data_IF_181678253830
#
_entry.id   IF_181678253830
#
_cell.length_a   1.000
_cell.length_b   1.000
_cell.length_c   1.000
_cell.angle_alpha   90.00
_cell.angle_beta   90.00
_cell.angle_gamma   90.00
#
_symmetry.space_group_name_H-M   'P 1'
#
loop_
_entity.id
_entity.type
_entity.pdbx_description
1 polymer ?
#
# COMPACT_ATOMS: atom_id res chain seq x y z
N UNK A 1 47.31 22.11 45.24
CA UNK A 1 47.80 21.49 46.56
C UNK A 1 47.54 19.64 46.09
N UNK A 2 49.14 19.09 45.82
CA UNK A 2 50.44 18.93 46.36
C UNK A 2 49.64 17.21 46.88
N UNK A 3 50.33 16.22 46.72
CA UNK A 3 51.99 16.16 46.44
C UNK A 3 51.86 14.11 46.59
N UNK A 4 52.64 13.55 45.43
CA UNK A 4 53.96 13.24 45.57
C UNK A 4 54.29 12.22 46.51
N UNK A 5 54.79 11.04 45.67
CA UNK A 5 55.74 9.90 46.59
C UNK A 5 55.87 8.42 45.79
N UNK A 6 56.51 8.48 44.84
CA UNK A 6 57.90 7.84 44.68
C UNK A 6 58.52 7.07 46.02
N UNK A 7 59.25 6.17 45.08
CA UNK A 7 59.96 5.23 45.84
C UNK A 7 60.26 4.02 45.63
N UNK A 8 60.78 2.77 45.45
CA UNK A 8 61.76 2.85 44.73
C UNK A 8 62.90 1.53 45.28
N UNK A 9 63.10 0.77 44.38
CA UNK A 9 64.76 0.25 44.54
C UNK A 9 65.17 -1.33 44.99
N UNK A 10 65.90 -1.91 44.62
CA UNK A 10 66.61 -3.20 44.53
C UNK A 10 66.52 -4.17 44.72
N UNK A 11 66.87 -5.31 44.56
CA UNK A 11 68.13 -5.39 43.52
C UNK A 11 68.41 -7.29 43.56
N UNK A 12 69.12 -7.79 42.44
CA UNK A 12 69.97 -8.59 42.34
C UNK A 12 69.96 -10.08 42.18
N UNK A 13 70.40 -10.42 41.05
CA UNK A 13 71.13 -11.55 40.89
C UNK A 13 70.76 -13.09 41.12
N UNK A 14 71.24 -13.37 40.22
CA UNK A 14 71.71 -15.20 40.48
C UNK A 14 71.08 -15.89 39.26
N UNK A 15 72.05 -15.90 38.40
CA UNK A 15 72.65 -16.94 37.90
C UNK A 15 72.13 -19.00 37.35
N UNK A 16 71.85 -18.64 36.18
CA UNK A 16 72.20 -20.05 35.46
C UNK A 16 71.28 -20.80 34.45
N UNK A 17 71.52 -21.02 33.67
CA UNK A 17 71.81 -21.66 32.23
C UNK A 17 71.36 -23.77 33.13
N UNK A 18 70.52 -24.06 32.23
CA UNK A 18 71.29 -25.09 31.14
C UNK A 18 69.91 -25.09 29.99
N UNK A 19 70.47 -25.39 29.03
CA UNK A 19 69.94 -25.72 27.48
C UNK A 19 69.01 -27.29 28.05
N UNK A 20 67.66 -27.46 27.77
CA UNK A 20 67.60 -28.84 27.33
C UNK A 20 67.33 -28.84 25.45
N UNK A 21 67.95 -29.83 25.25
CA UNK A 21 68.20 -30.60 24.02
C UNK A 21 66.96 -30.61 23.43
N UNK A 22 67.51 -30.83 21.57
CA UNK A 22 66.56 -30.94 20.75
C UNK A 22 65.94 -32.06 20.38
N UNK A 23 64.75 -32.46 21.11
CA UNK A 23 64.03 -33.82 20.70
C UNK A 23 63.25 -33.97 19.18
N UNK A 24 64.45 -35.10 18.38
CA UNK A 24 64.09 -35.15 17.11
C UNK A 24 62.84 -35.85 17.19
N UNK A 25 61.90 -35.30 17.03
CA UNK A 25 60.47 -35.78 16.36
C UNK A 25 60.42 -36.49 15.22
N UNK A 26 60.28 -38.06 15.56
CA UNK A 26 59.95 -39.21 15.01
C UNK A 26 59.27 -39.23 13.86
N UNK A 27 59.73 -39.35 12.79
CA UNK A 27 59.19 -39.32 11.34
C UNK A 27 57.79 -39.61 10.95
N UNK A 28 57.03 -40.56 11.80
CA UNK A 28 55.65 -40.59 12.68
C UNK A 28 55.05 -39.67 12.44
N UNK A 29 55.22 -38.44 13.78
CA UNK A 29 54.65 -37.31 14.06
C UNK A 29 54.71 -36.42 13.07
N UNK A 30 55.56 -36.01 12.08
CA UNK A 30 56.23 -35.24 10.63
C UNK A 30 54.93 -35.48 9.63
N UNK A 31 54.41 -37.10 9.39
CA UNK A 31 54.01 -37.81 8.63
C UNK A 31 52.49 -37.43 8.57
N UNK A 32 51.87 -37.42 9.75
CA UNK A 32 50.53 -37.14 10.76
C UNK A 32 50.12 -35.81 10.45
N UNK A 33 51.19 -34.97 10.87
CA UNK A 33 51.17 -33.77 10.46
C UNK A 33 50.88 -33.07 9.34
N UNK A 34 51.62 -33.67 8.37
CA UNK A 34 51.91 -33.66 6.97
C UNK A 34 50.22 -33.66 6.47
N UNK A 35 50.19 -34.92 6.67
CA UNK A 35 48.41 -36.05 6.30
C UNK A 35 47.01 -34.63 6.87
N UNK A 36 47.61 -34.55 8.49
CA UNK A 36 46.29 -33.32 8.57
C UNK A 36 46.39 -31.89 7.65
N UNK A 37 47.48 -31.22 7.51
CA UNK A 37 47.40 -30.51 6.63
C UNK A 37 47.43 -30.60 5.69
N UNK A 38 46.60 -31.38 4.73
CA UNK A 38 46.55 -31.71 3.56
C UNK A 38 45.06 -32.08 3.32
N UNK A 39 44.74 -32.98 4.60
CA UNK A 39 43.10 -32.59 4.76
C UNK A 39 42.64 -31.45 5.02
N UNK A 40 42.92 -30.61 5.75
CA UNK A 40 42.47 -29.06 5.93
C UNK A 40 42.74 -28.15 4.43
N UNK A 41 43.96 -28.70 3.81
CA UNK A 41 43.77 -28.08 2.47
C UNK A 41 42.61 -28.48 1.25
N UNK A 42 42.05 -29.91 1.36
CA UNK A 42 41.27 -30.27 0.73
C UNK A 42 39.66 -29.88 1.48
N UNK A 43 39.43 -29.63 2.43
CA UNK A 43 38.84 -28.97 3.13
C UNK A 43 38.07 -27.60 3.06
N UNK A 44 39.01 -26.76 2.31
CA UNK A 44 39.18 -25.43 1.98
C UNK A 44 38.87 -25.28 1.06
N UNK A 45 39.34 -26.14 -0.01
CA UNK A 45 38.91 -25.88 -1.62
C UNK A 45 37.84 -27.10 -2.24
N UNK A 46 36.93 -26.63 -0.90
CA UNK A 46 35.72 -27.27 -1.04
C UNK A 46 34.45 -26.32 -1.55
N UNK A 47 34.92 -24.94 -1.07
CA UNK A 47 33.97 -23.82 -0.23
C UNK A 47 34.44 -22.45 -1.53
N UNK A 48 35.10 -23.17 -2.43
CA UNK A 48 35.32 -22.11 -3.67
C UNK A 48 34.36 -22.57 -4.53
N UNK A 49 32.63 -22.44 -4.06
CA UNK A 49 31.37 -23.10 -5.59
C UNK A 49 31.08 -21.28 -5.77
N UNK A 50 31.49 -20.98 -6.86
CA UNK A 50 30.98 -19.88 -7.33
C UNK A 50 29.72 -18.97 -7.08
N UNK A 51 29.42 -18.46 -6.25
CA UNK A 51 28.92 -17.44 -6.52
C UNK A 51 29.03 -16.30 -7.70
N UNK A 52 28.59 -17.49 -8.94
CA UNK A 52 27.75 -16.83 -10.00
C UNK A 52 26.78 -15.43 -9.68
N UNK A 53 26.89 -14.41 -10.37
CA UNK A 53 25.30 -13.35 -10.34
C UNK A 53 23.96 -14.34 -10.36
N UNK A 54 23.81 -14.32 -8.98
CA UNK A 54 22.50 -14.69 -8.68
C UNK A 54 21.78 -13.87 -9.54
N UNK A 55 21.40 -13.94 -11.03
CA UNK A 55 20.39 -12.99 -11.52
C UNK A 55 18.85 -13.29 -10.84
N UNK A 56 18.68 -12.61 -9.35
CA UNK A 56 16.91 -12.20 -9.35
C UNK A 56 16.58 -11.76 -9.97
N UNK A 57 16.15 -12.30 -10.91
CA UNK A 57 14.80 -12.09 -11.93
C UNK A 57 13.84 -11.78 -10.11
N UNK A 58 13.64 -10.55 -10.17
CA UNK A 58 11.86 -10.46 -9.28
C UNK A 58 11.37 -9.99 -10.35
N UNK A 59 10.80 -10.99 -10.50
CA UNK A 59 9.77 -10.99 -11.18
C UNK A 59 8.14 -10.71 -11.10
N UNK A 60 8.13 -9.57 -10.78
CA UNK A 60 7.08 -8.63 -9.73
C UNK A 60 5.58 -9.15 -10.32
N UNK A 61 4.99 -9.52 -9.98
CA UNK A 61 3.58 -10.13 -10.25
C UNK A 61 2.99 -8.88 -10.83
N UNK A 62 1.88 -8.52 -11.33
CA UNK A 62 1.63 -7.86 -11.94
C UNK A 62 -0.29 -7.73 -11.28
N UNK A 63 -0.31 -7.18 -10.30
CA UNK A 63 -1.43 -7.15 -9.20
C UNK A 63 -2.37 -6.06 -9.74
N UNK A 64 -4.20 -6.91 -9.68
CA UNK A 64 -4.83 -5.83 -10.56
C UNK A 64 -6.13 -6.01 -9.38
N UNK A 65 -6.91 -5.39 -9.03
CA UNK A 65 -7.94 -5.32 -7.76
C UNK A 65 -9.17 -5.80 -8.82
N UNK A 66 -10.07 -6.68 -8.39
CA UNK A 66 -10.91 -6.49 -9.05
C UNK A 66 -11.96 -6.22 -8.30
N UNK A 67 -13.02 -5.57 -8.33
CA UNK A 67 -14.68 -5.44 -8.38
C UNK A 67 -15.37 -6.45 -9.05
N UNK A 68 -16.40 -6.83 -8.56
CA UNK A 68 -17.38 -7.60 -9.25
C UNK A 68 -18.58 -7.53 -9.16
N UNK A 69 -20.05 -7.06 -9.64
CA UNK A 69 -20.89 -7.03 -9.58
C UNK A 69 -22.01 -7.65 -10.31
N UNK A 70 -23.45 -8.25 -9.53
CA UNK A 70 -24.30 -8.47 -10.87
C UNK A 70 -24.79 -6.94 -11.59
N UNK A 71 -26.50 -7.66 -11.97
CA UNK A 71 -26.93 -6.66 -13.22
C UNK A 71 -27.58 -5.67 -12.43
N UNK A 72 -27.64 -5.28 -10.64
CA UNK A 72 -28.30 -4.45 -10.26
C UNK A 72 -26.87 -3.77 -9.76
N UNK A 73 -26.28 -3.98 -9.93
CA UNK A 73 -24.79 -3.24 -9.07
C UNK A 73 -24.50 -3.97 -7.65
N UNK A 74 -24.90 -5.10 -7.13
CA UNK A 74 -24.86 -5.35 -5.93
C UNK A 74 -23.37 -6.02 -5.83
N UNK A 75 -22.49 -5.79 -5.03
CA UNK A 75 -21.30 -6.98 -4.95
C UNK A 75 -21.40 -8.20 -4.93
N UNK A 76 -20.64 -8.74 -6.05
CA UNK A 76 -20.48 -10.26 -5.73
C UNK A 76 -19.33 -11.20 -5.07
N UNK A 77 -19.98 -11.94 -4.32
CA UNK A 77 -18.85 -12.52 -3.07
C UNK A 77 -18.63 -13.97 -3.52
N UNK A 78 -17.47 -15.05 -3.26
CA UNK A 78 -17.59 -16.02 -2.99
C UNK A 78 -17.02 -16.58 -4.67
N UNK A 79 -16.87 -16.11 -5.82
CA UNK A 79 -15.90 -16.35 -6.62
C UNK A 79 -14.76 -16.69 -6.79
N UNK A 80 -14.11 -17.93 -7.55
CA UNK A 80 -13.07 -18.39 -7.37
C UNK A 80 -12.32 -17.75 -8.67
N UNK A 81 -11.24 -18.15 -8.69
CA UNK A 81 -9.80 -17.95 -9.57
C UNK A 81 -10.84 -18.62 -11.47
N UNK A 82 -11.41 -19.00 -11.43
CA UNK A 82 -12.50 -20.43 -12.35
C UNK A 82 -13.04 -19.61 -12.85
N UNK A 83 -13.74 -18.84 -11.90
CA UNK A 83 -14.71 -17.56 -12.77
C UNK A 83 -14.29 -16.44 -13.59
N UNK A 84 -13.10 -16.69 -13.69
CA UNK A 84 -12.69 -15.37 -14.18
C UNK A 84 -11.95 -15.77 -15.98
N UNK A 85 -11.96 -14.57 -16.37
CA UNK A 85 -10.64 -14.81 -17.92
C UNK A 85 -9.76 -13.77 -17.79
N UNK A 86 -8.70 -13.51 -17.98
CA UNK A 86 -7.54 -12.31 -17.56
C UNK A 86 -7.26 -12.29 -19.41
N UNK A 87 -6.82 -11.63 -19.74
CA UNK A 87 -6.55 -10.74 -21.18
C UNK A 87 -5.16 -10.05 -21.23
N UNK A 88 -4.08 -10.24 -21.58
CA UNK A 88 -2.72 -9.35 -22.14
C UNK A 88 -2.78 -9.33 -23.12
N UNK A 89 -2.61 -8.43 -23.47
CA UNK A 89 -2.79 -7.62 -24.92
C UNK A 89 -4.14 -8.68 -25.96
N UNK A 90 -4.74 -9.08 -25.84
CA UNK A 90 -5.98 -9.67 -26.57
C UNK A 90 -5.20 -11.17 -26.25
N UNK A 91 -4.49 -11.68 -25.83
CA UNK A 91 -4.18 -13.19 -25.39
C UNK A 91 -4.66 -13.61 -23.75
N UNK A 92 -5.28 -14.96 -23.97
CA UNK A 92 -5.57 -15.23 -22.71
C UNK A 92 -4.32 -15.70 -22.22
N UNK A 93 -4.31 -15.12 -20.66
CA UNK A 93 -3.51 -15.92 -19.69
C UNK A 93 -3.67 -16.41 -18.66
N UNK A 94 -3.38 -17.52 -17.75
CA UNK A 94 -3.30 -17.78 -16.57
C UNK A 94 -2.92 -16.95 -15.71
N UNK A 95 -4.07 -17.37 -14.95
CA UNK A 95 -4.25 -16.49 -13.46
C UNK A 95 -3.14 -17.31 -12.25
N UNK A 96 -1.78 -16.41 -12.12
CA UNK A 96 -1.03 -16.72 -11.17
C UNK A 96 -0.90 -16.69 -10.18
N UNK A 97 -2.19 -15.51 -9.57
CA UNK A 97 -2.47 -15.61 -8.11
C UNK A 97 -3.95 -14.96 -8.28
N UNK A 98 -4.46 -15.25 -7.12
CA UNK A 98 -5.86 -15.40 -6.64
C UNK A 98 -6.40 -15.34 -5.35
N UNK A 99 -6.34 -13.93 -4.41
CA UNK A 99 -7.13 -13.53 -3.42
C UNK A 99 -8.19 -12.62 -2.91
N UNK A 100 -9.56 -13.80 -2.70
CA UNK A 100 -10.78 -12.68 -1.72
C UNK A 100 -10.48 -11.86 -0.95
N UNK A 101 -10.82 -10.97 -0.82
CA UNK A 101 -10.55 -9.99 0.80
C UNK A 101 -11.24 -11.08 1.94
N UNK A 102 -12.30 -11.28 1.74
CA UNK A 102 -12.38 -12.20 3.08
C UNK A 102 -12.69 -13.75 2.30
N UNK A 103 -11.64 -14.73 3.67
CA UNK A 103 -11.68 -16.25 3.25
C UNK A 103 -11.66 -16.50 4.70
N UNK A 104 -12.42 -17.94 4.96
CA UNK A 104 -13.04 -18.68 5.85
C UNK A 104 -11.35 -18.66 7.00
N UNK A 105 -10.63 -18.82 7.01
CA UNK A 105 -9.57 -18.54 7.51
C UNK A 105 -8.54 -17.18 7.65
N UNK A 106 -8.44 -16.20 6.95
CA UNK A 106 -8.04 -14.92 7.17
C UNK A 106 -8.74 -13.96 5.89
N UNK A 107 -8.63 -12.65 6.84
CA UNK A 107 -8.86 -11.55 6.22
C UNK A 107 -7.75 -10.92 5.57
N UNK A 108 -8.00 -10.07 3.99
CA UNK A 108 -7.21 -9.33 3.75
C UNK A 108 -6.68 -8.23 4.29
N UNK A 109 -5.93 -7.78 4.43
CA UNK A 109 -5.48 -6.35 4.95
C UNK A 109 -5.88 -5.44 4.08
N UNK A 110 -6.44 -4.35 4.85
CA UNK A 110 -7.36 -3.12 4.34
C UNK A 110 -6.16 -1.60 4.60
N UNK A 111 -5.98 -0.88 4.06
CA UNK A 111 -5.08 0.15 4.47
C UNK A 111 -5.98 1.83 3.24
N UNK A 112 -6.64 2.53 4.33
CA UNK A 112 -7.60 3.38 3.98
C UNK A 112 -7.44 4.90 4.20
N UNK A 113 -7.28 5.98 3.26
CA UNK A 113 -6.95 7.19 3.85
C UNK A 113 -8.49 7.63 3.12
N UNK A 114 -8.68 8.66 4.53
CA UNK A 114 -9.88 9.66 3.92
C UNK A 114 -9.03 10.97 3.77
N UNK A 115 -9.42 11.42 3.05
CA UNK A 115 -9.38 12.87 2.36
C UNK A 115 -10.44 13.46 2.53
N UNK A 116 -10.32 14.26 3.60
CA UNK A 116 -11.36 15.43 3.74
C UNK A 116 -11.09 16.97 3.46
N UNK A 117 -12.47 17.09 2.76
CA UNK A 117 -12.52 18.76 2.40
C UNK A 117 -13.23 19.76 3.38
N UNK A 118 -12.32 20.33 3.98
CA UNK A 118 -12.74 21.31 4.89
C UNK A 118 -12.60 22.88 4.45
N UNK A 119 -12.86 23.17 3.31
CA UNK A 119 -13.12 24.70 2.58
C UNK A 119 -13.81 25.01 2.90
N UNK A 120 -14.80 24.92 3.69
CA UNK A 120 -16.07 25.65 4.38
C UNK A 120 -17.41 25.46 3.89
N UNK A 121 -17.52 24.35 2.97
CA UNK A 121 -18.22 23.94 2.17
C UNK A 121 -19.53 23.15 2.47
N UNK A 122 -19.20 22.73 4.00
CA UNK A 122 -20.18 21.53 4.82
C UNK A 122 -20.56 22.67 5.86
N UNK A 123 -21.55 22.23 6.88
CA UNK A 123 -22.40 22.64 7.74
C UNK A 123 -21.47 22.42 8.94
N UNK A 124 -21.47 22.38 9.80
CA UNK A 124 -21.41 21.65 11.17
C UNK A 124 -21.35 20.77 11.33
N UNK A 125 -23.42 20.32 11.41
CA UNK A 125 -24.20 19.16 10.93
C UNK A 125 -23.90 18.66 10.62
N UNK A 126 -23.40 18.83 9.15
CA UNK A 126 -23.13 18.09 8.12
C UNK A 126 -21.63 17.01 8.30
N UNK A 127 -20.75 18.01 8.97
CA UNK A 127 -19.35 17.30 9.48
C UNK A 127 -19.74 16.73 10.70
N UNK A 128 -20.56 16.67 11.39
CA UNK A 128 -21.17 15.86 12.74
C UNK A 128 -21.25 14.70 12.30
N UNK A 129 -22.38 14.50 11.24
CA UNK A 129 -22.69 13.44 10.74
C UNK A 129 -21.84 12.57 10.07
N UNK A 130 -21.17 13.17 9.31
CA UNK A 130 -19.82 12.86 8.32
C UNK A 130 -19.22 12.14 9.68
N UNK A 131 -18.42 12.54 10.74
CA UNK A 131 -17.80 11.85 11.66
C UNK A 131 -18.51 10.67 12.32
N UNK A 132 -19.38 10.31 12.57
CA UNK A 132 -20.36 9.69 12.97
C UNK A 132 -20.71 8.44 11.83
N UNK A 133 -21.01 8.45 10.82
CA UNK A 133 -20.73 7.65 9.92
C UNK A 133 -19.15 7.27 9.37
N UNK A 134 -18.13 7.77 9.20
CA UNK A 134 -16.79 7.67 9.28
C UNK A 134 -16.48 6.50 10.16
N UNK A 135 -16.98 7.15 11.42
CA UNK A 135 -16.38 6.07 13.28
C UNK A 135 -17.63 5.04 12.68
N UNK A 136 -18.67 4.42 12.48
CA UNK A 136 -19.57 3.43 11.90
C UNK A 136 -18.88 2.42 10.70
N UNK A 137 -17.88 3.19 9.86
CA UNK A 137 -17.70 2.33 8.74
C UNK A 137 -16.38 1.58 9.31
N UNK A 138 -15.35 2.58 9.87
CA UNK A 138 -13.78 1.90 10.88
C UNK A 138 -14.55 0.61 11.47
N UNK A 139 -15.51 0.77 12.53
CA UNK A 139 -16.30 0.23 13.21
C UNK A 139 -16.55 -1.32 12.55
N UNK A 140 -17.42 -1.16 11.29
CA UNK A 140 -17.71 -2.27 10.35
C UNK A 140 -16.08 -2.80 9.77
N UNK A 141 -15.22 -2.59 9.76
CA UNK A 141 -14.12 -2.39 9.33
C UNK A 141 -12.97 -3.51 10.15
N UNK A 142 -13.35 -3.24 11.85
CA UNK A 142 -12.44 -3.25 12.77
C UNK A 142 -12.46 -4.84 12.64
N UNK A 143 -13.00 -5.51 12.52
CA UNK A 143 -12.77 -7.29 12.21
C UNK A 143 -11.24 -7.71 11.18
N UNK A 144 -11.18 -6.68 9.89
CA UNK A 144 -10.39 -6.98 9.24
C UNK A 144 -8.86 -6.19 9.67
N UNK A 145 -8.08 -6.48 9.18
CA UNK A 145 -6.54 -6.07 9.68
C UNK A 145 -6.39 -4.99 8.77
N UNK A 146 -7.09 -3.78 9.05
CA UNK A 146 -7.56 -2.62 8.70
C UNK A 146 -6.68 -1.60 9.22
N UNK A 147 -6.27 -0.76 8.87
CA UNK A 147 -5.38 0.52 9.31
C UNK A 147 -6.28 1.64 8.44
N UNK A 148 -5.87 2.95 8.82
CA UNK A 148 -6.94 4.28 8.41
C UNK A 148 -6.08 4.90 8.85
N UNK A 149 -5.84 5.99 7.72
CA UNK A 149 -5.12 7.48 7.80
C UNK A 149 -5.93 8.80 7.90
N UNK A 150 -5.61 9.37 8.20
CA UNK A 150 -6.78 11.21 8.01
C UNK A 150 -5.95 11.83 7.18
N UNK A 151 -6.44 12.86 6.18
CA UNK A 151 -6.04 13.73 5.71
C UNK A 151 -6.75 14.88 5.33
N UNK A 152 -6.69 15.87 5.81
CA UNK A 152 -7.72 17.14 5.47
C UNK A 152 -6.73 18.26 4.78
N UNK A 153 -7.74 18.90 4.07
CA UNK A 153 -7.44 19.89 2.88
C UNK A 153 -8.12 21.21 2.25
N UNK A 154 -7.26 22.19 2.11
CA UNK A 154 -8.68 23.54 1.57
C UNK A 154 -7.68 23.54 1.16
N UNK A 155 -6.54 25.05 1.27
CA UNK A 155 -5.44 26.01 1.15
C UNK A 155 -4.50 24.95 0.77
N UNK A 156 -4.45 24.17 2.03
CA UNK A 156 -3.20 23.31 2.35
C UNK A 156 -3.70 21.72 2.41
N UNK A 157 -2.78 21.04 2.70
CA UNK A 157 -3.06 19.71 2.04
C UNK A 157 -1.69 18.87 3.97
N UNK A 158 -3.08 18.70 4.62
CA UNK A 158 -2.03 18.30 5.96
C UNK A 158 -2.20 16.88 6.30
N UNK A 159 -1.66 16.02 6.75
CA UNK A 159 -1.63 14.73 7.27
C UNK A 159 -2.29 14.79 8.68
N UNK A 160 -3.83 14.60 9.32
CA UNK A 160 -4.28 15.04 10.66
C UNK A 160 -3.58 13.32 11.84
N UNK A 161 -3.42 12.17 10.84
CA UNK A 161 -3.33 11.47 11.72
C UNK A 161 -2.66 10.40 10.16
N UNK A 162 -1.70 9.61 10.72
CA UNK A 162 -1.06 8.52 9.69
C UNK A 162 -1.14 7.10 9.80
N UNK A 163 -1.42 6.45 9.05
CA UNK A 163 -2.12 4.88 9.43
C UNK A 163 -2.05 4.37 10.94
N UNK A 164 -2.87 4.00 11.64
CA UNK A 164 -3.56 3.50 12.41
C UNK A 164 -4.79 2.36 12.73
N UNK A 165 -4.38 1.62 13.47
CA UNK A 165 -5.20 0.41 13.60
C UNK A 165 -6.26 0.98 14.82
N UNK A 166 -5.93 1.95 15.53
CA UNK A 166 -6.59 2.64 17.01
C UNK A 166 -7.54 3.41 16.89
N UNK A 167 -8.55 2.75 17.16
CA UNK A 167 -9.96 3.53 17.20
C UNK A 167 -9.98 5.17 17.77
N UNK A 168 -9.06 5.60 19.18
CA UNK A 168 -9.28 6.39 19.50
C UNK A 168 -8.46 7.11 19.35
N UNK A 169 -7.64 7.08 18.10
CA UNK A 169 -6.59 7.92 17.37
C UNK A 169 -7.20 8.69 16.51
N UNK A 170 -7.74 7.49 15.15
CA UNK A 170 -8.83 7.92 14.66
C UNK A 170 -9.93 8.98 15.24
N UNK A 171 -10.92 8.37 16.19
CA UNK A 171 -11.45 9.75 17.09
C UNK A 171 -11.12 10.73 17.10
N UNK A 172 -10.27 10.95 18.02
CA UNK A 172 -8.96 12.29 18.28
C UNK A 172 -9.20 13.13 16.87
N UNK A 173 -7.96 12.37 15.79
CA UNK A 173 -8.22 12.93 14.83
C UNK A 173 -9.54 13.35 13.88
N UNK A 174 -10.51 12.89 13.97
CA UNK A 174 -11.76 13.30 13.26
C UNK A 174 -12.13 14.89 14.25
N UNK A 175 -12.03 14.62 15.37
CA UNK A 175 -12.01 15.67 16.75
C UNK A 175 -11.57 17.15 16.40
N UNK A 176 -10.16 16.82 15.59
CA UNK A 176 -9.15 18.13 15.05
C UNK A 176 -9.85 18.51 13.58
N UNK A 177 -10.14 18.06 13.18
CA UNK A 177 -10.69 18.22 11.73
C UNK A 177 -11.80 19.27 11.61
N UNK A 178 -11.43 20.73 11.86
CA UNK A 178 -12.04 21.73 11.90
C UNK A 178 -12.25 22.35 10.07
N UNK A 179 -13.37 23.04 9.84
CA UNK A 179 -13.89 23.81 8.44
C UNK A 179 -12.65 25.15 8.62
N UNK A 180 -12.20 25.58 7.59
CA UNK A 180 -11.39 26.54 7.25
C UNK A 180 -12.21 27.35 6.74
N UNK A 181 -12.62 28.32 7.33
CA UNK A 181 -13.47 29.74 6.53
C UNK A 181 -12.71 30.55 5.79
N UNK A 182 -10.89 30.67 5.55
CA UNK A 182 -10.86 31.07 5.16
C UNK A 182 -9.96 30.91 3.96
N UNK A 183 -10.50 30.12 3.23
CA UNK A 183 -10.15 29.39 2.03
C UNK A 183 -10.75 29.70 0.70
N UNK A 184 -10.72 30.20 -0.23
CA UNK A 184 -10.99 30.09 -1.02
C UNK A 184 -10.32 29.02 -2.66
N UNK A 185 -9.71 28.57 -1.90
CA UNK A 185 -8.94 26.76 -2.59
C UNK A 185 -9.46 25.82 -2.20
N UNK A 186 -9.53 25.20 -3.10
CA UNK A 186 -9.75 23.52 -2.19
C UNK A 186 -8.52 22.55 -3.63
N UNK A 187 -7.53 22.35 -2.77
CA UNK A 187 -6.03 21.63 -2.95
C UNK A 187 -6.88 19.80 -3.43
N UNK A 188 -7.82 19.74 -4.10
CA UNK A 188 -8.10 18.24 -3.89
C UNK A 188 -7.43 17.35 -4.49
N UNK A 189 -6.85 17.68 -5.84
CA UNK A 189 -5.84 16.79 -6.81
C UNK A 189 -4.68 17.03 -6.17
N UNK A 190 -4.29 17.82 -5.26
CA UNK A 190 -3.09 17.73 -4.61
C UNK A 190 -3.12 16.89 -3.11
N UNK A 191 -4.21 16.62 -2.58
CA UNK A 191 -4.64 16.01 -1.61
C UNK A 191 -4.56 14.81 -1.72
N UNK A 192 -5.15 14.17 -3.15
CA UNK A 192 -5.06 12.77 -3.65
C UNK A 192 -3.67 12.44 -3.86
N UNK A 193 -3.14 13.00 -4.33
CA UNK A 193 -1.88 13.01 -4.50
C UNK A 193 -1.04 12.81 -3.52
N UNK A 194 -1.54 13.88 -2.50
CA UNK A 194 -0.52 13.15 -1.02
C UNK A 194 -0.76 12.13 -0.40
N UNK A 195 -2.81 11.80 -0.29
CA UNK A 195 -2.98 10.44 0.13
C UNK A 195 -2.36 9.37 -0.47
N UNK A 196 -2.59 9.61 -1.87
CA UNK A 196 -1.46 7.87 -2.60
C UNK A 196 -0.53 8.00 -2.19
N UNK A 197 0.90 8.65 -1.92
CA UNK A 197 1.73 8.88 -1.65
C UNK A 197 2.16 8.21 0.29
N UNK A 198 1.10 8.70 0.82
CA UNK A 198 0.87 8.17 1.96
C UNK A 198 1.06 6.71 2.32
N UNK A 199 -0.13 5.97 1.29
CA UNK A 199 -0.45 4.74 1.31
C UNK A 199 1.25 4.20 0.66
N UNK A 200 1.78 4.63 0.04
CA UNK A 200 2.72 4.00 -1.07
C UNK A 200 3.65 3.97 -0.04
N UNK A 201 4.28 4.90 1.02
CA UNK A 201 5.76 5.23 1.74
C UNK A 201 5.04 4.63 3.12
N UNK A 202 3.77 4.70 4.04
CA UNK A 202 3.53 4.56 5.23
C UNK A 202 2.79 3.05 5.19
N UNK A 203 1.55 2.50 4.49
CA UNK A 203 0.82 1.82 4.87
C UNK A 203 1.42 0.18 4.41
N UNK A 204 0.94 -0.71 5.68
CA UNK A 204 1.98 -1.91 5.58
C UNK A 204 1.68 -2.81 4.01
N UNK A 205 3.19 -2.89 3.69
CA UNK A 205 2.89 -3.50 2.32
C UNK A 205 2.82 -5.04 2.60
N UNK A 206 3.23 -6.28 1.68
CA UNK A 206 2.38 -7.31 2.23
C UNK A 206 2.17 -7.76 3.55
N UNK A 207 1.75 -8.51 4.16
CA UNK A 207 1.67 -8.98 5.30
C UNK A 207 1.50 -10.44 5.01
N UNK A 208 2.33 -11.03 5.71
CA UNK A 208 1.93 -13.06 5.72
C UNK A 208 1.71 -13.55 4.22
N UNK A 209 2.27 -13.02 3.21
CA UNK A 209 1.75 -12.82 1.94
C UNK A 209 0.49 -12.49 1.02
N UNK A 210 -0.23 -11.76 1.48
CA UNK A 210 -1.60 -11.32 1.29
C UNK A 210 -1.10 -9.32 1.15
N UNK A 211 -1.54 -9.40 -0.51
CA UNK A 211 -1.36 -8.11 -0.77
C UNK A 211 -2.59 -7.21 -0.46
N UNK A 212 -2.48 -6.14 0.72
CA UNK A 212 -3.62 -5.13 1.31
C UNK A 212 -4.28 -4.52 -0.33
N UNK A 213 -5.63 -4.18 0.30
CA UNK A 213 -6.49 -3.61 -0.46
C UNK A 213 -5.83 -2.26 0.30
N UNK A 214 -5.86 -1.01 -0.75
CA UNK A 214 -5.34 0.26 -1.05
C UNK A 214 -6.90 1.21 -1.55
N UNK A 215 -6.82 1.83 -0.81
CA UNK A 215 -8.45 3.16 -0.87
C UNK A 215 -8.04 4.22 -0.45
N UNK A 216 -7.97 5.23 -1.00
CA UNK A 216 -8.42 6.20 -0.79
C UNK A 216 -9.98 7.05 -0.55
N UNK A 217 -10.30 7.49 0.06
CA UNK A 217 -11.55 7.93 -0.21
C UNK A 217 -12.11 9.55 0.18
N UNK A 218 -12.59 10.35 -0.76
CA UNK A 218 -12.24 11.67 -1.12
C UNK A 218 -13.35 11.93 -0.82
N UNK A 219 -13.86 12.76 0.32
CA UNK A 219 -15.04 13.55 0.59
C UNK A 219 -14.94 15.10 0.11
N UNK A 220 -15.44 15.50 -0.45
CA UNK A 220 -15.60 16.90 -1.12
C UNK A 220 -16.72 17.35 -1.65
N UNK A 221 -17.19 18.66 -2.16
CA UNK A 221 -17.96 19.20 -3.02
C UNK A 221 -17.61 19.07 -4.10
N UNK A 222 -16.46 18.40 -4.57
CA UNK A 222 -16.10 18.08 -5.88
C UNK A 222 -15.23 19.36 -6.94
N UNK A 223 -15.47 20.86 -6.43
CA UNK A 223 -14.94 21.69 -6.79
C UNK A 223 -13.18 22.31 -6.52
N UNK A 224 -12.58 21.50 -7.41
CA UNK A 224 -10.79 21.23 -7.44
C UNK A 224 -10.44 22.78 -7.40
N UNK A 225 -9.66 23.98 -6.66
CA UNK A 225 -9.33 24.84 -6.87
C UNK A 225 -7.98 24.91 -7.22
N UNK A 226 -6.87 25.56 -7.49
CA UNK A 226 -5.53 25.93 -6.99
C UNK A 226 -4.84 24.67 -6.89
N UNK A 227 -4.88 23.50 -7.50
CA UNK A 227 -4.05 22.54 -7.35
C UNK A 227 -3.42 22.89 -8.61
N UNK A 228 -1.87 21.75 -7.90
CA UNK A 228 -0.56 21.92 -9.08
C UNK A 228 -0.11 20.78 -9.34
N UNK A 229 -1.00 19.46 -8.82
CA UNK A 229 -0.60 18.23 -9.36
C UNK A 229 -2.52 17.71 -10.08
N UNK A 230 -1.91 17.32 -11.56
CA UNK A 230 -2.86 17.02 -12.45
C UNK A 230 -3.87 15.78 -12.15
N UNK A 231 -5.30 15.83 -12.51
CA UNK A 231 -6.00 14.52 -12.20
C UNK A 231 -4.60 13.30 -12.86
N UNK A 232 -4.39 13.62 -13.92
CA UNK A 232 -3.91 12.35 -14.97
C UNK A 232 -2.62 11.91 -13.67
N UNK A 233 -1.79 12.89 -13.64
CA UNK A 233 -0.92 12.45 -12.61
C UNK A 233 -1.42 11.72 -11.09
N UNK A 234 -2.53 12.31 -10.69
CA UNK A 234 -3.13 11.63 -9.75
C UNK A 234 -3.36 9.45 -9.83
N UNK A 235 -4.02 9.48 -10.92
CA UNK A 235 -4.47 8.64 -11.82
C UNK A 235 -3.13 7.43 -12.34
N UNK A 236 -2.61 8.52 -12.58
CA UNK A 236 -0.99 6.94 -12.67
C UNK A 236 -0.37 6.72 -11.63
N UNK A 237 -0.46 7.85 -10.70
CA UNK A 237 0.20 7.38 -9.51
C UNK A 237 -0.53 6.46 -8.49
N UNK A 238 -1.75 6.66 -8.22
CA UNK A 238 -2.72 5.40 -7.69
C UNK A 238 -2.73 4.11 -8.12
N UNK A 239 -3.02 4.09 -9.81
CA UNK A 239 -2.50 2.38 -10.36
C UNK A 239 -0.67 2.15 -10.18
N UNK A 240 0.05 2.96 -9.93
CA UNK A 240 1.42 2.50 -9.73
C UNK A 240 1.18 2.27 -8.21
N UNK A 241 0.55 2.63 -7.44
CA UNK A 241 0.62 2.30 -5.79
C UNK A 241 -0.52 1.40 -5.52
N UNK A 242 -1.05 0.41 -6.70
CA UNK A 242 -2.28 -0.33 -6.44
C UNK A 242 -2.97 0.39 -5.44
N UNK A 243 -3.92 1.75 -5.68
CA UNK A 243 -4.62 2.08 -4.51
C UNK A 243 -5.80 2.69 -5.44
N UNK A 244 -6.86 2.65 -5.15
CA UNK A 244 -8.77 2.78 -5.75
C UNK A 244 -8.59 3.89 -5.05
N UNK A 245 -9.11 4.65 -5.82
CA UNK A 245 -10.28 6.43 -5.07
C UNK A 245 -11.52 6.12 -5.39
N UNK A 246 -12.12 6.38 -4.28
CA UNK A 246 -13.48 6.61 -3.97
C UNK A 246 -13.73 7.88 -3.66
N UNK A 247 -14.66 8.78 -4.32
CA UNK A 247 -15.00 9.94 -4.16
C UNK A 247 -16.75 10.05 -3.21
N UNK A 248 -16.81 10.73 -2.32
CA UNK A 248 -18.12 11.32 -1.72
C UNK A 248 -18.36 12.39 -2.29
N UNK A 249 -19.05 12.63 -3.25
CA UNK A 249 -19.36 14.27 -3.36
C UNK A 249 -20.75 14.98 -2.29
N UNK A 250 -20.45 15.70 -1.95
CA UNK A 250 -21.58 16.34 -0.95
C UNK A 250 -22.49 17.19 -1.08
N UNK A 251 -23.79 17.27 -0.82
CA UNK A 251 -24.84 18.26 -1.45
C UNK A 251 -24.48 19.59 -1.96
N UNK A 252 -23.63 20.41 -1.47
CA UNK A 252 -23.35 21.68 -1.75
C UNK A 252 -23.19 21.89 -3.39
N UNK A 253 -22.79 21.10 -3.84
CA UNK A 253 -22.95 21.39 -5.47
C UNK A 253 -24.29 21.39 -5.78
N UNK A 254 -25.62 21.41 -5.00
CA UNK A 254 -26.56 21.63 -5.49
C UNK A 254 -27.25 22.98 -5.94
N UNK A 255 -25.88 23.67 -6.03
CA UNK A 255 -25.63 25.46 -7.01
C UNK A 255 -25.93 24.95 -8.54
N UNK A 256 -25.09 23.80 -8.80
CA UNK A 256 -25.14 23.35 -10.25
C UNK A 256 -26.41 22.50 -10.93
N UNK A 257 -27.42 23.28 -10.47
CA UNK A 257 -29.05 22.67 -11.42
C UNK A 257 -28.89 23.59 -12.85
N UNK A 258 -28.72 22.99 -14.23
CA UNK A 258 -29.46 23.55 -15.27
C UNK A 258 -29.87 23.00 -16.03
N UNK A 259 -31.17 23.35 -16.09
CA UNK A 259 -32.62 23.15 -16.39
C UNK A 259 -32.98 21.67 -16.33
N UNK A 260 -33.15 21.76 -14.11
CA UNK A 260 -33.68 20.67 -13.81
C UNK A 260 -32.23 19.57 -13.90
N UNK A 261 -31.20 19.28 -14.55
CA UNK A 261 -30.54 18.12 -14.71
C UNK A 261 -29.06 18.57 -13.39
N UNK A 262 -28.09 17.48 -12.31
CA UNK A 262 -27.24 18.06 -12.17
C UNK A 262 -26.52 18.08 -13.03
N UNK A 263 -25.27 18.74 -13.60
CA UNK A 263 -23.73 18.98 -13.91
C UNK A 263 -22.67 18.21 -12.92
N UNK A 264 -22.30 17.05 -14.07
CA UNK A 264 -21.49 16.72 -13.09
C UNK A 264 -20.08 17.33 -12.34
N UNK A 265 -19.27 17.64 -11.55
CA UNK A 265 -18.71 18.60 -11.00
C UNK A 265 -17.35 18.03 -11.44
N UNK A 266 -16.03 18.88 -11.01
CA UNK A 266 -14.78 18.89 -12.31
C UNK A 266 -13.94 17.44 -11.21
N UNK A 267 -14.29 17.35 -10.31
CA UNK A 267 -13.98 16.13 -10.17
C UNK A 267 -14.15 14.65 -10.36
N UNK A 268 -15.57 14.64 -10.35
CA UNK A 268 -16.17 13.44 -11.18
C UNK A 268 -15.85 13.82 -12.90
N UNK A 269 -15.96 14.79 -13.17
CA UNK A 269 -15.35 14.75 -15.02
C UNK A 269 -14.16 14.52 -15.40
N UNK A 270 -12.92 14.52 -14.24
CA UNK A 270 -11.28 13.72 -14.38
C UNK A 270 -11.31 12.73 -14.23
N UNK A 271 -12.53 11.88 -14.32
CA UNK A 271 -12.83 10.05 -14.13
C UNK A 271 -11.44 9.33 -13.49
N UNK A 272 -11.29 10.07 -12.23
CA UNK A 272 -10.44 9.80 -11.27
C UNK A 272 -10.57 8.51 -10.36
N UNK A 273 -11.95 8.38 -9.94
CA UNK A 273 -12.55 7.12 -9.24
C UNK A 273 -12.70 6.30 -10.17
N UNK A 274 -12.99 6.41 -11.64
CA UNK A 274 -13.37 4.96 -12.41
C UNK A 274 -11.82 4.35 -13.00
N UNK A 275 -11.35 5.90 -13.21
CA UNK A 275 -9.66 5.09 -13.67
C UNK A 275 -8.86 4.64 -12.69
N UNK A 276 -9.11 4.10 -11.48
CA UNK A 276 -8.58 3.93 -10.71
C UNK A 276 -9.20 2.92 -9.49
N UNK A 277 -10.58 2.25 -10.55
CA UNK A 277 -11.11 0.94 -10.33
C UNK A 277 -11.97 1.44 -8.79
N UNK A 278 -12.46 2.80 -8.55
CA UNK A 278 -13.18 3.20 -7.59
C UNK A 278 -14.53 3.50 -8.00
N UNK A 279 -15.30 4.49 -7.53
CA UNK A 279 -16.70 5.01 -7.62
C UNK A 279 -16.77 6.07 -7.16
N UNK A 280 -17.42 7.19 -7.65
CA UNK A 280 -17.71 8.29 -7.43
C UNK A 280 -19.34 8.39 -6.91
N UNK A 281 -19.80 8.85 -5.61
CA UNK A 281 -21.05 8.70 -4.88
C UNK A 281 -21.39 10.17 -4.36
N UNK A 282 -22.58 10.12 -4.96
CA UNK A 282 -22.98 11.95 -4.52
C UNK A 282 -24.46 11.56 -3.23
N UNK A 283 -23.44 12.09 -2.11
CA UNK A 283 -24.43 12.11 -0.76
C UNK A 283 -25.36 13.11 -0.95
N UNK A 284 -26.98 12.84 -0.23
CA UNK A 284 -27.60 13.36 0.27
C UNK A 284 -27.45 13.82 1.70
N UNK A 285 -28.02 14.99 2.53
CA UNK A 285 -27.71 15.40 3.59
C UNK A 285 -28.25 14.05 4.73
N UNK A 286 -29.06 12.94 4.21
CA UNK A 286 -29.80 11.84 5.20
C UNK A 286 -28.26 10.54 4.86
N UNK A 287 -27.74 10.77 3.63
CA UNK A 287 -27.39 9.22 3.44
C UNK A 287 -26.15 8.75 3.80
N UNK A 288 -25.16 9.65 4.59
CA UNK A 288 -23.85 9.00 5.25
C UNK A 288 -23.67 8.06 5.21
N UNK A 289 -24.59 7.33 6.15
CA UNK A 289 -24.44 6.11 6.77
C UNK A 289 -24.80 4.86 5.47
N UNK A 290 -25.63 4.77 5.03
CA UNK A 290 -25.97 4.04 3.50
C UNK A 290 -24.65 4.45 2.96
N UNK A 291 -23.82 5.19 2.25
CA UNK A 291 -23.05 5.51 1.46
C UNK A 291 -21.65 4.69 2.04
N UNK A 292 -21.58 4.86 3.37
CA UNK A 292 -20.13 4.10 4.12
C UNK A 292 -20.41 2.82 4.00
N UNK A 293 -21.99 2.17 4.41
CA UNK A 293 -22.13 1.32 4.61
C UNK A 293 -21.96 -0.07 3.14
N UNK A 294 -22.16 0.95 2.13
CA UNK A 294 -22.10 0.64 0.69
C UNK A 294 -20.70 0.54 0.14
N UNK A 295 -19.75 1.20 0.54
CA UNK A 295 -18.52 1.62 0.15
C UNK A 295 -17.13 0.45 0.89
N UNK A 296 -17.85 0.41 2.35
CA UNK A 296 -17.65 -0.82 3.23
C UNK A 296 -17.92 -2.03 2.72
N UNK A 297 -19.08 -2.72 1.67
CA UNK A 297 -18.85 -3.78 1.07
C UNK A 297 -18.48 -3.63 -0.11
N UNK A 298 -18.56 -2.63 -0.81
CA UNK A 298 -17.65 -2.41 -1.72
C UNK A 298 -16.06 -3.39 -1.59
N UNK A 299 -15.53 -2.42 -0.93
CA UNK A 299 -14.02 -2.88 -0.50
C UNK A 299 -13.99 -4.17 0.14
N UNK A 300 -14.62 -5.01 0.58
CA UNK A 300 -14.87 -6.06 1.36
C UNK A 300 -15.30 -7.19 0.56
N UNK A 301 -15.77 -6.58 -0.33
CA UNK A 301 -15.98 -7.80 -1.73
C UNK A 301 -15.06 -7.72 -2.62
N UNK A 302 -13.63 -7.34 -3.04
CA UNK A 302 -12.49 -7.17 -4.32
C UNK A 302 -11.97 -8.28 -4.03
N UNK A 303 -11.37 -8.61 -5.06
CA UNK A 303 -10.52 -9.60 -5.40
C UNK A 303 -9.59 -9.33 -5.90
N UNK A 304 -8.20 -9.72 -5.71
CA UNK A 304 -6.89 -9.47 -6.26
C UNK A 304 -6.54 -11.07 -6.93
N UNK A 305 -6.10 -10.37 -8.56
CA UNK A 305 -6.07 -11.11 -9.42
C UNK A 305 -4.59 -10.88 -10.10
N UNK A 306 -3.88 -11.54 -10.30
CA UNK A 306 -2.72 -11.49 -10.79
C UNK A 306 -2.23 -11.96 -11.49
N UNK A 307 -0.98 -11.66 -12.30
CA UNK A 307 -0.28 -12.41 -13.43
C UNK A 307 0.68 -12.17 -13.47
N UNK A 308 1.55 -13.26 -14.02
CA UNK A 308 3.17 -13.32 -14.19
C UNK A 308 3.65 -12.00 -15.62
N UNK A 309 3.85 -11.08 -15.85
CA UNK A 309 4.20 -10.92 -16.89
C UNK A 309 4.97 -11.73 -18.04
N UNK A 310 4.30 -11.72 -19.54
CA UNK A 310 4.46 -12.34 -20.56
C UNK A 310 5.39 -11.75 -20.89
N UNK A 311 6.78 -13.07 -20.82
CA UNK A 311 8.00 -12.61 -21.91
C UNK A 311 8.76 -12.10 -21.47
N UNK A 312 10.23 -12.58 -21.27
CA UNK A 312 11.45 -11.66 -21.13
C UNK A 312 12.17 -10.74 -22.09
N UNK A 313 11.10 -10.56 -23.04
CA UNK A 313 11.68 -9.42 -23.58
C UNK A 313 10.16 -8.04 -24.22
N UNK A 314 9.44 -8.08 -23.62
CA UNK A 314 8.10 -7.18 -24.34
C UNK A 314 8.46 -5.77 -23.11
N UNK A 315 9.22 -5.19 -23.48
CA UNK A 315 9.55 -3.87 -22.71
C UNK A 315 8.34 -2.91 -23.26
N UNK A 316 7.73 -2.32 -22.20
CA UNK A 316 6.51 -1.13 -22.22
C UNK A 316 5.13 -1.25 -21.61
N UNK A 317 4.16 -0.75 -22.73
CA UNK A 317 3.24 -0.86 -21.82
C UNK A 317 2.33 -2.58 -22.43
N UNK A 318 2.26 -2.82 -21.53
CA UNK A 318 0.96 -4.09 -21.28
C UNK A 318 -0.51 -3.90 -21.33
N UNK A 319 -1.66 -3.81 -22.26
CA UNK A 319 -3.02 -3.70 -21.84
C UNK A 319 -3.44 -5.11 -21.32
N UNK A 320 -4.00 -5.06 -19.95
CA UNK A 320 -4.89 -6.00 -19.41
C UNK A 320 -6.58 -5.64 -18.95
N UNK A 321 -7.12 -7.03 -19.14
CA UNK A 321 -8.74 -6.93 -19.10
C UNK A 321 -9.09 -8.24 -18.60
N UNK A 322 -10.08 -8.20 -17.73
CA UNK A 322 -10.34 -8.82 -16.95
C UNK A 322 -11.97 -9.44 -17.03
N UNK A 323 -12.44 -10.64 -17.08
CA UNK A 323 -13.71 -10.98 -17.38
C UNK A 323 -14.22 -12.02 -16.42
N UNK A 324 -15.49 -12.02 -16.72
CA UNK A 324 -16.20 -12.86 -15.21
C UNK A 324 -16.67 -13.91 -16.76
N UNK A 325 -16.72 -15.09 -16.31
CA UNK A 325 -16.95 -16.31 -17.36
C UNK A 325 -18.28 -16.26 -16.67
N UNK A 326 -19.38 -15.86 -15.85
CA UNK A 326 -20.37 -15.50 -15.52
C UNK A 326 -20.93 -14.69 -15.65
N UNK A 327 -20.54 -13.68 -16.53
CA UNK A 327 -21.41 -12.56 -17.30
C UNK A 327 -21.88 -11.45 -16.43
N UNK A 328 -20.99 -11.60 -14.95
CA UNK A 328 -21.09 -10.56 -14.31
C UNK A 328 -20.30 -9.39 -14.68
N UNK A 329 -20.41 -8.29 -13.86
CA UNK A 329 -19.90 -6.89 -14.11
C UNK A 329 -18.07 -6.49 -13.89
N UNK A 330 -16.97 -6.28 -13.97
CA UNK A 330 -16.05 -6.33 -13.70
C UNK A 330 -15.66 -4.99 -13.91
N UNK A 331 -15.18 -4.62 -12.83
CA UNK A 331 -14.36 -3.29 -12.49
C UNK A 331 -12.67 -3.17 -11.92
N UNK A 332 -12.31 -3.58 -12.91
CA UNK A 332 -10.56 -3.16 -12.26
C UNK A 332 -9.80 -1.91 -12.02
N UNK A 333 -9.47 -1.82 -11.48
CA UNK A 333 -8.32 -0.65 -11.03
C UNK A 333 -7.33 0.08 -12.06
N UNK A 334 -6.90 -0.72 -12.82
CA UNK A 334 -6.38 -0.14 -13.68
C UNK A 334 -6.52 -1.16 -15.07
N UNK A 335 -6.52 -0.34 -16.28
CA UNK A 335 -6.24 -1.52 -17.53
C UNK A 335 -4.65 -2.08 -18.13
N UNK A 336 -3.75 -1.72 -17.34
CA UNK A 336 -2.43 -2.74 -17.71
C UNK A 336 -1.19 -2.15 -17.01
N UNK A 337 -0.10 -2.76 -17.44
CA UNK A 337 0.97 -2.44 -16.22
C UNK A 337 2.04 -1.69 -17.68
N UNK A 338 2.94 -1.54 -16.63
CA UNK A 338 4.49 -1.10 -17.72
C UNK A 338 5.83 -2.07 -17.12
N UNK A 339 6.24 -2.19 -18.12
CA UNK A 339 7.29 -3.41 -17.35
C UNK A 339 8.82 -2.74 -18.02
N UNK A 340 9.26 -2.16 -17.32
CA UNK A 340 9.88 -0.58 -17.51
C UNK A 340 11.62 -1.50 -17.98
N UNK A 341 12.71 -1.04 -17.76
CA UNK A 341 13.86 -0.95 -18.51
C UNK A 341 14.28 -1.80 -17.41
#
# INVERSE_FOLDING_TARGET
>A
MSKIGQNGITGKNGDADPHPRGGNMSGTVRQFAALLVAAVCLFLSARAQSDGPEIKIETKLAVFEVNVTDQKGKPVRGLAAEDFRVFENGTERPIDFFQPIRTRDSDRPLSIVFALDVSGSMTDSELAKLREAMQQFIDRLANYESNFAVVSFAMEVNTVQSFTNRREHLEKAFGRVRRNQDGLSTHAFDALDHAVRLIDRKSPKAVRNKFPRRAVIVISDGFPVGDVVSPQTVIERANSAETSIYSVLLPSYSRLQRDGRRIPTPLEVSGIAERTGGLSVVASESDFKAIFDSLAEELTASYAIAIYPGGEQQTGAHNVRIESKKGFNVRQNRNGYMTGN
#
